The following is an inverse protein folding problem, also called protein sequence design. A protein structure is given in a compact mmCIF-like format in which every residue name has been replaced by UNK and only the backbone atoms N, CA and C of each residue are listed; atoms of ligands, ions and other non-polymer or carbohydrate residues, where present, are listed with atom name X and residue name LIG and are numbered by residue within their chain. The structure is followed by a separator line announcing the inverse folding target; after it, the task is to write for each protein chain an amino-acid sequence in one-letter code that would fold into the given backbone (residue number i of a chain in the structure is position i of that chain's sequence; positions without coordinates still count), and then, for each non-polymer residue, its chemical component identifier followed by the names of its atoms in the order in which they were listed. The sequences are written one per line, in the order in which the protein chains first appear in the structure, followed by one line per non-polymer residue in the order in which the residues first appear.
data_IF_330214415575
#
_entry.id   IF_330214415575
#
_cell.length_a   1.000
_cell.length_b   1.000
_cell.length_c   1.000
_cell.angle_alpha   90.00
_cell.angle_beta   90.00
_cell.angle_gamma   90.00
#
_symmetry.space_group_name_H-M   'P 1'
#
loop_
_entity.id
_entity.type
_entity.pdbx_description
1 polymer ?
#
# COMPACT_ATOMS: atom_id res chain seq x y z
N UNK A 1 -4.48 -14.41 12.97
CA UNK A 1 -3.45 -14.80 13.51
C UNK A 1 -2.35 -15.33 13.15
N UNK A 2 -2.00 -15.00 11.56
CA UNK A 2 -0.75 -15.44 10.74
C UNK A 2 0.06 -14.32 10.33
N UNK A 3 0.96 -13.59 11.02
CA UNK A 3 1.43 -12.48 10.93
C UNK A 3 2.67 -12.41 9.76
N UNK A 4 3.36 -13.82 9.12
CA UNK A 4 4.55 -14.55 9.20
C UNK A 4 5.28 -13.93 8.17
N UNK A 5 4.55 -14.12 6.83
CA UNK A 5 4.93 -14.06 5.55
C UNK A 5 5.29 -12.85 5.21
N UNK A 6 4.41 -11.86 5.27
CA UNK A 6 4.53 -10.65 5.17
C UNK A 6 5.43 -9.64 6.04
N UNK A 7 5.41 -10.29 7.17
CA UNK A 7 6.59 -9.55 7.75
C UNK A 7 8.08 -9.92 8.29
N UNK A 8 8.21 -11.18 7.47
CA UNK A 8 9.05 -11.53 7.21
C UNK A 8 9.67 -10.78 5.90
N UNK A 9 9.11 -10.87 4.72
CA UNK A 9 9.69 -10.13 3.57
C UNK A 9 9.81 -8.46 4.19
N UNK A 10 9.05 -7.77 4.80
CA UNK A 10 9.59 -6.57 5.28
C UNK A 10 10.98 -6.35 6.48
N UNK A 11 10.97 -7.32 7.29
CA UNK A 11 12.09 -7.55 7.66
C UNK A 11 13.17 -7.98 7.19
N UNK A 12 13.54 -8.49 6.29
CA UNK A 12 14.58 -8.80 5.63
C UNK A 12 15.31 -7.57 4.55
N UNK A 13 14.20 -6.18 3.97
CA UNK A 13 14.75 -5.01 3.97
C UNK A 13 15.37 -4.27 4.48
N UNK A 14 15.03 -4.41 6.09
CA UNK A 14 15.97 -3.42 7.09
C UNK A 14 16.76 -4.13 8.06
N UNK A 15 17.77 -3.95 7.49
CA UNK A 15 19.30 -4.67 7.81
C UNK A 15 19.48 -4.26 9.31
N UNK A 16 19.86 -5.05 10.23
CA UNK A 16 19.79 -5.22 11.65
C UNK A 16 20.51 -4.66 12.04
N UNK A 17 21.02 -3.30 12.81
CA UNK A 17 21.96 -2.71 13.32
C UNK A 17 21.78 -2.82 15.09
N UNK A 18 22.48 -4.22 15.47
CA UNK A 18 22.65 -4.60 16.60
C UNK A 18 23.03 -3.76 17.83
N UNK A 19 22.56 -2.98 18.73
CA UNK A 19 22.92 -2.81 20.10
C UNK A 19 22.45 -2.88 20.93
N UNK A 20 23.49 -4.14 21.64
CA UNK A 20 23.40 -4.59 23.25
C UNK A 20 23.33 -3.57 23.93
N UNK A 21 22.79 -3.61 25.03
CA UNK A 21 23.11 -3.25 26.38
C UNK A 21 22.26 -3.48 27.38
N UNK A 22 22.62 -3.95 28.71
CA UNK A 22 22.62 -4.64 29.91
C UNK A 22 21.75 -3.63 30.91
N UNK A 23 20.81 -4.53 31.55
CA UNK A 23 20.24 -3.86 32.57
C UNK A 23 21.30 -3.54 34.17
N UNK A 24 21.17 -2.90 35.05
CA UNK A 24 21.53 -3.50 36.34
C UNK A 24 20.09 -3.44 37.46
N UNK A 25 20.05 -4.76 38.14
CA UNK A 25 19.00 -4.80 39.18
C UNK A 25 19.90 -3.92 39.92
N UNK A 26 18.89 -3.54 41.31
CA UNK A 26 19.29 -3.05 42.71
C UNK A 26 17.96 -3.41 43.53
N UNK A 27 18.04 -3.95 45.15
CA UNK A 27 17.41 -4.31 46.05
C UNK A 27 16.81 -3.54 46.59
N UNK A 28 15.91 -4.28 47.42
CA UNK A 28 15.32 -4.05 48.81
C UNK A 28 16.10 -3.74 49.75
N UNK A 29 15.59 -2.37 50.54
CA UNK A 29 16.40 -2.52 52.21
C UNK A 29 14.93 -2.02 52.99
N UNK A 30 14.50 -2.58 53.72
CA UNK A 30 13.79 -1.75 54.66
C UNK A 30 14.41 -1.75 56.09
N UNK A 31 13.83 -0.18 57.11
CA UNK A 31 14.31 -0.56 58.22
C UNK A 31 12.88 0.22 58.98
N UNK A 32 12.49 -0.16 60.27
CA UNK A 32 11.40 -0.21 60.96
C UNK A 32 11.64 0.67 62.62
N UNK A 33 11.28 1.91 62.75
CA UNK A 33 11.08 1.92 64.21
C UNK A 33 10.04 2.95 64.21
N UNK A 34 8.87 2.71 65.05
CA UNK A 34 8.19 3.01 66.59
C UNK A 34 8.95 4.31 67.23
N UNK A 35 7.95 5.25 68.12
CA UNK A 35 6.87 4.84 68.65
C UNK A 35 6.94 6.41 69.55
N UNK A 36 5.48 6.89 69.86
CA UNK A 36 4.94 7.64 71.24
C UNK A 36 3.64 8.77 70.88
N UNK A 37 2.81 8.05 71.18
CA UNK A 37 1.67 9.10 71.49
C UNK A 37 1.91 9.91 72.44
N UNK A 38 1.04 11.11 72.56
CA UNK A 38 0.46 11.87 73.32
C UNK A 38 -0.80 12.34 72.93
N UNK A 39 -2.27 12.07 73.76
CA UNK A 39 -3.15 12.59 73.69
C UNK A 39 -3.27 13.81 74.09
N UNK A 40 -4.65 14.22 72.61
CA UNK A 40 -5.26 15.88 72.99
C UNK A 40 -6.58 15.73 72.73
N UNK A 41 -7.52 15.69 73.45
CA UNK A 41 -8.84 16.13 73.93
C UNK A 41 -9.51 16.99 72.36
N UNK A 42 -10.26 16.75 71.93
CA UNK A 42 -11.48 17.10 70.85
C UNK A 42 -12.08 18.52 71.35
N UNK A 43 -11.93 19.43 71.10
CA UNK A 43 -12.92 20.79 70.78
C UNK A 43 -13.82 20.53 69.66
N UNK A 44 -15.12 20.50 69.99
CA UNK A 44 -15.99 20.32 69.18
C UNK A 44 -16.44 21.78 68.49
N UNK A 45 -16.24 21.34 66.81
CA UNK A 45 -16.72 22.56 66.29
C UNK A 45 -17.91 22.00 65.21
N UNK A 46 -19.38 23.57 65.48
CA UNK A 46 -20.30 22.48 64.52
C UNK A 46 -20.28 22.25 63.39
N UNK A 47 -20.89 21.28 62.45
CA UNK A 47 -21.09 21.05 61.43
C UNK A 47 -21.58 22.13 60.14
N UNK A 48 -20.66 22.19 59.28
CA UNK A 48 -20.76 23.41 58.19
C UNK A 48 -21.13 21.95 57.43
N UNK A 49 -22.21 22.19 56.78
CA UNK A 49 -22.95 21.26 55.88
C UNK A 49 -22.28 21.58 54.64
N UNK A 50 -21.65 20.35 54.05
CA UNK A 50 -20.92 20.01 53.04
C UNK A 50 -21.86 19.65 51.82
N UNK A 51 -22.53 20.81 51.11
CA UNK A 51 -22.99 20.82 50.11
C UNK A 51 -22.24 19.81 48.83
N UNK A 52 -22.71 18.16 48.63
CA UNK A 52 -22.23 17.47 47.90
C UNK A 52 -23.16 17.82 46.17
N UNK A 53 -21.93 18.68 45.93
CA UNK A 53 -22.32 18.73 44.03
C UNK A 53 -21.81 17.64 43.67
N UNK A 54 -22.91 16.53 43.04
CA UNK A 54 -22.53 15.07 42.56
C UNK A 54 -22.61 15.92 41.45
N UNK A 55 -21.11 16.06 40.75
CA UNK A 55 -21.03 16.54 39.30
C UNK A 55 -20.98 15.14 38.70
N UNK A 56 -21.79 14.26 37.79
CA UNK A 56 -22.15 13.55 37.46
C UNK A 56 -21.24 13.92 35.83
N UNK A 57 -20.34 14.41 36.28
CA UNK A 57 -19.29 14.72 34.97
C UNK A 57 -18.19 13.46 34.87
N UNK A 58 -18.49 12.17 33.94
CA UNK A 58 -17.52 11.27 33.62
C UNK A 58 -16.44 11.56 32.93
N UNK A 59 -15.24 11.89 34.07
CA UNK A 59 -13.74 12.33 33.74
C UNK A 59 -13.49 11.11 32.75
N UNK A 60 -13.59 11.32 31.55
CA UNK A 60 -13.16 10.57 30.48
C UNK A 60 -11.14 10.53 30.38
N UNK A 61 -10.41 9.13 30.86
CA UNK A 61 -9.74 9.38 30.75
C UNK A 61 -8.56 9.74 30.00
N UNK A 62 -7.78 10.82 30.04
CA UNK A 62 -7.09 11.60 28.75
C UNK A 62 -5.91 10.43 27.99
N UNK A 63 -5.70 9.24 28.70
CA UNK A 63 -4.76 7.76 28.19
C UNK A 63 -5.60 7.46 26.98
N UNK A 64 -6.86 7.52 27.83
CA UNK A 64 -8.00 6.46 26.72
C UNK A 64 -8.33 7.34 25.60
N UNK A 65 -7.89 8.68 25.69
CA UNK A 65 -8.74 9.45 24.66
C UNK A 65 -7.52 9.56 23.58
N UNK A 66 -6.28 9.30 24.15
CA UNK A 66 -4.84 9.48 23.33
C UNK A 66 -5.27 8.44 22.85
N UNK A 67 -5.34 7.10 23.42
CA UNK A 67 -5.28 5.80 22.46
C UNK A 67 -6.51 5.47 21.71
N UNK A 68 -6.90 6.25 21.58
CA UNK A 68 -8.22 6.22 20.51
C UNK A 68 -8.23 7.06 19.38
N UNK A 69 -7.01 7.96 19.33
CA UNK A 69 -5.94 8.68 18.27
C UNK A 69 -5.16 8.52 18.10
N UNK A 70 -4.43 7.76 18.62
CA UNK A 70 -3.06 6.80 17.92
C UNK A 70 -3.76 5.76 17.42
N UNK A 71 -3.76 5.93 15.80
CA UNK A 71 -3.99 4.96 14.94
C UNK A 71 -2.59 3.65 14.81
N UNK A 72 -3.35 2.53 15.11
CA UNK A 72 -2.06 2.15 15.12
C UNK A 72 -1.70 2.07 13.62
N UNK A 73 -0.14 2.03 13.18
CA UNK A 73 0.48 2.10 12.39
C UNK A 73 -0.37 0.74 11.03
N UNK A 74 -0.46 1.55 9.66
CA UNK A 74 -1.46 0.81 9.03
C UNK A 74 -0.53 -0.51 9.09
N UNK A 75 -1.31 -1.65 8.78
CA UNK A 75 -0.08 -2.34 8.22
C UNK A 75 -0.71 -2.99 6.73
N UNK A 76 0.49 -2.77 5.31
CA UNK A 76 -0.09 -3.28 4.51
C UNK A 76 -1.16 -4.87 4.05
N UNK A 77 -2.20 -4.73 3.34
CA UNK A 77 -1.99 -4.17 1.99
C UNK A 77 -3.13 -3.02 2.48
N UNK A 78 -2.96 -1.84 1.84
CA UNK A 78 -3.48 -0.47 2.13
C UNK A 78 -4.92 -0.18 1.24
N UNK A 79 -5.91 0.23 1.64
CA UNK A 79 -6.56 0.76 1.12
C UNK A 79 -6.08 1.93 0.55
N UNK A 80 -5.38 2.24 0.16
CA UNK A 80 -4.68 3.82 -0.70
C UNK A 80 -3.43 2.97 -1.58
N UNK A 81 -3.25 4.40 -2.42
CA UNK A 81 -2.12 3.85 -3.11
C UNK A 81 -1.00 4.85 -2.82
N UNK A 82 0.23 3.68 -2.51
CA UNK A 82 1.72 4.46 -1.91
C UNK A 82 2.17 5.54 -3.37
N UNK A 83 2.30 6.44 -3.14
CA UNK A 83 3.07 7.52 -3.71
C UNK A 83 4.60 7.49 -3.96
N UNK A 84 5.28 8.19 -4.93
CA UNK A 84 6.54 8.07 -5.09
C UNK A 84 7.36 8.94 -3.96
N UNK A 85 8.11 7.97 -3.38
CA UNK A 85 8.87 8.51 -2.55
C UNK A 85 9.14 7.26 -0.94
N UNK A 86 7.89 6.73 -1.48
CA UNK A 86 7.73 5.58 -0.61
C UNK A 86 8.70 4.44 -1.24
N UNK A 87 9.47 3.83 -0.08
CA UNK A 87 10.39 2.82 -0.68
C UNK A 87 10.18 1.86 -1.25
N UNK A 88 9.13 1.07 -0.94
CA UNK A 88 8.42 -0.17 -1.38
C UNK A 88 8.24 -0.23 -3.08
N UNK A 89 8.34 1.39 -3.71
CA UNK A 89 8.00 1.68 -5.03
C UNK A 89 9.44 1.45 -5.94
N UNK A 90 10.68 1.26 -4.72
CA UNK A 90 11.32 1.36 -5.45
C UNK A 90 12.73 0.05 -5.12
N UNK A 91 11.73 -0.91 -4.83
CA UNK A 91 12.80 -2.36 -4.04
C UNK A 91 11.74 -3.04 -5.31
N UNK A 92 12.53 -4.02 -5.48
CA UNK A 92 12.16 -5.56 -6.15
C UNK A 92 11.36 -6.13 -5.31
N UNK A 93 10.17 -6.51 -5.81
CA UNK A 93 9.22 -7.38 -5.36
C UNK A 93 9.75 -8.46 -5.54
N UNK A 94 9.58 -9.48 -3.99
CA UNK A 94 9.35 -10.85 -3.75
C UNK A 94 8.86 -11.59 -4.92
N UNK A 95 9.31 -12.91 -4.99
CA UNK A 95 8.32 -13.97 -5.42
C UNK A 95 7.60 -14.33 -4.40
N UNK A 96 6.43 -14.68 -5.18
CA UNK A 96 5.32 -15.57 -4.24
C UNK A 96 5.57 -17.16 -4.25
N UNK A 97 5.39 -17.76 -2.86
CA UNK A 97 5.43 -19.12 -3.21
C UNK A 97 3.84 -19.77 -3.66
N UNK A 98 4.12 -20.83 -4.88
CA UNK A 98 2.91 -21.01 -5.54
C UNK A 98 2.18 -21.40 -4.26
N UNK A 99 3.13 -22.35 -3.27
CA UNK A 99 2.29 -23.48 -2.46
C UNK A 99 1.11 -22.27 -1.65
N UNK A 100 1.42 -20.99 -1.56
CA UNK A 100 0.80 -19.74 -0.58
C UNK A 100 -0.23 -19.08 -1.40
N UNK A 101 -0.08 -19.04 -2.67
CA UNK A 101 -1.24 -18.17 -3.75
C UNK A 101 -2.26 -18.35 -3.31
N UNK A 102 -2.97 -19.62 -2.57
CA UNK A 102 -4.68 -20.03 -2.52
C UNK A 102 -4.85 -19.68 -0.82
N UNK A 103 -3.73 -18.92 -0.18
CA UNK A 103 -3.65 -18.75 1.32
C UNK A 103 -4.45 -17.53 1.18
N UNK A 104 -5.75 -17.33 2.81
CA UNK A 104 -5.83 -16.18 2.93
C UNK A 104 -5.52 -15.27 2.80
N UNK A 105 -3.86 -14.94 3.05
CA UNK A 105 -3.27 -14.08 3.33
C UNK A 105 -2.70 -13.41 2.00
N UNK A 106 -2.11 -14.20 0.81
CA UNK A 106 -2.18 -13.58 -0.97
C UNK A 106 -3.44 -13.37 -1.35
N UNK A 107 -4.50 -14.07 -1.26
CA UNK A 107 -6.02 -14.26 -1.51
C UNK A 107 -6.74 -12.27 -0.98
N UNK A 108 -5.86 -12.18 0.20
CA UNK A 108 -6.78 -10.83 0.99
C UNK A 108 -5.92 -9.90 0.24
N UNK A 109 -4.74 -9.83 -0.37
CA UNK A 109 -3.78 -8.91 -1.18
C UNK A 109 -4.25 -8.54 -2.61
N UNK A 110 -4.65 -9.72 -3.07
CA UNK A 110 -5.16 -9.48 -4.51
C UNK A 110 -6.80 -8.93 -4.17
N UNK A 111 -7.45 -9.68 -3.16
CA UNK A 111 -9.00 -8.44 -3.12
C UNK A 111 -8.76 -7.06 -2.94
N UNK A 112 -7.62 -6.92 -2.18
CA UNK A 112 -7.54 -5.43 -1.91
C UNK A 112 -7.08 -4.57 -3.09
N UNK A 113 -5.85 -5.27 -3.92
CA UNK A 113 -5.35 -4.82 -5.01
C UNK A 113 -6.78 -4.28 -6.00
N UNK A 114 -7.45 -5.65 -6.16
CA UNK A 114 -8.79 -5.10 -7.47
C UNK A 114 -9.81 -4.19 -6.81
N UNK A 115 -10.34 -4.29 -5.26
CA UNK A 115 -10.91 -3.32 -4.74
C UNK A 115 -10.35 -1.94 -4.70
N UNK A 116 -9.03 -1.41 -5.22
CA UNK A 116 -8.31 -0.19 -4.91
C UNK A 116 -8.08 -0.09 -6.28
N UNK A 117 -8.09 -0.91 -7.06
CA UNK A 117 -7.95 -0.41 -8.74
C UNK A 117 -9.19 -0.41 -9.21
N UNK A 118 -9.97 -0.93 -9.23
CA UNK A 118 -11.58 -0.84 -9.59
C UNK A 118 -12.35 0.70 -8.90
N UNK A 119 -12.13 0.97 -7.44
CA UNK A 119 -12.27 2.44 -7.09
C UNK A 119 -11.42 3.69 -7.43
N UNK A 120 -10.33 3.30 -8.17
CA UNK A 120 -9.47 4.48 -8.57
C UNK A 120 -9.99 4.47 -10.02
N UNK A 121 -10.44 4.18 -10.84
CA UNK A 121 -10.96 3.33 -12.37
C UNK A 121 -9.65 3.38 -13.24
N UNK A 122 -8.85 2.54 -12.62
CA UNK A 122 -7.46 2.79 -13.20
C UNK A 122 -7.59 1.10 -13.86
N UNK A 123 -6.65 1.06 -14.81
CA UNK A 123 -6.67 -0.46 -15.63
C UNK A 123 -5.42 -1.17 -15.34
N UNK A 124 -4.66 -0.83 -14.52
CA UNK A 124 -3.58 -1.69 -13.56
C UNK A 124 -2.84 -1.26 -12.24
N UNK A 125 -2.46 -2.21 -11.67
CA UNK A 125 -2.12 -1.89 -10.25
C UNK A 125 -1.33 -3.19 -10.17
N UNK A 126 -0.49 -2.58 -9.10
CA UNK A 126 0.94 -4.09 -8.80
C UNK A 126 0.92 -3.96 -7.46
N UNK A 127 1.08 -4.72 -6.74
CA UNK A 127 1.04 -5.14 -5.47
C UNK A 127 2.13 -4.32 -4.52
N UNK A 128 2.90 -3.63 -4.80
CA UNK A 128 3.87 -3.01 -4.18
C UNK A 128 3.33 -1.51 -4.52
N UNK A 129 2.66 -1.15 -5.13
CA UNK A 129 1.63 -0.19 -4.77
C UNK A 129 0.74 -0.02 -3.53
N UNK A 130 0.12 -0.90 -3.37
CA UNK A 130 -0.78 -1.01 -2.05
C UNK A 130 0.08 -1.73 -0.86
N UNK A 131 1.60 -1.34 -0.91
CA UNK A 131 2.52 -1.44 0.29
C UNK A 131 3.13 -3.00 0.43
N UNK A 132 3.04 -3.79 -0.36
CA UNK A 132 3.02 -5.03 -0.31
C UNK A 132 4.34 -5.81 -0.91
N UNK A 133 5.28 -5.96 -1.01
CA UNK A 133 6.37 -6.17 -2.28
C UNK A 133 6.55 -7.79 -2.73
N UNK A 134 5.20 -7.84 -3.14
CA UNK A 134 5.41 -8.90 -3.86
C UNK A 134 5.05 -8.96 -5.27
N UNK A 135 5.09 -9.88 -6.08
CA UNK A 135 5.18 -10.06 -7.43
C UNK A 135 3.80 -10.24 -7.83
N UNK A 136 2.83 -9.04 -7.72
CA UNK A 136 1.41 -9.61 -7.79
C UNK A 136 0.84 -8.87 -8.72
N UNK A 137 0.12 -8.49 -10.06
CA UNK A 137 -0.01 -7.28 -10.83
C UNK A 137 -1.53 -8.07 -11.12
N UNK A 138 -2.30 -7.12 -11.11
CA UNK A 138 -3.87 -7.15 -11.91
C UNK A 138 -4.06 -5.87 -12.71
N UNK A 139 -5.15 -6.57 -13.71
CA UNK A 139 -5.22 -5.68 -15.25
C UNK A 139 -6.44 -5.91 -15.42
N UNK A 140 -7.24 -4.88 -15.81
CA UNK A 140 -8.63 -5.13 -16.25
C UNK A 140 -9.11 -3.66 -17.18
N UNK A 141 -9.71 -3.92 -18.11
CA UNK A 141 -10.21 -2.52 -19.12
C UNK A 141 -11.89 -3.14 -19.23
N UNK A 142 -12.47 -2.60 -18.61
CA UNK A 142 -13.85 -2.84 -19.10
C UNK A 142 -14.24 -2.47 -20.48
N UNK A 143 -15.77 -2.58 -20.29
CA UNK A 143 -16.79 -2.15 -21.45
C UNK A 143 -16.67 -0.71 -21.65
N UNK A 144 -17.26 -0.50 -20.25
CA UNK A 144 -17.74 1.39 -19.91
C UNK A 144 -16.17 2.07 -20.51
N UNK A 145 -15.17 1.63 -19.76
CA UNK A 145 -13.97 2.70 -19.86
C UNK A 145 -13.64 2.79 -21.59
N UNK A 146 -14.07 1.75 -22.67
CA UNK A 146 -14.11 1.54 -23.84
C UNK A 146 -14.80 2.48 -24.53
N UNK A 147 -16.05 2.54 -24.45
CA UNK A 147 -17.01 3.28 -24.82
C UNK A 147 -17.05 5.07 -24.90
N UNK A 148 -16.40 5.03 -23.43
CA UNK A 148 -15.67 6.87 -23.23
C UNK A 148 -14.84 6.91 -24.18
N UNK A 149 -13.94 6.00 -24.54
CA UNK A 149 -12.56 6.44 -25.66
C UNK A 149 -13.55 6.66 -27.15
N UNK A 150 -12.90 7.91 -27.83
CA UNK A 150 -13.22 8.24 -29.21
C UNK A 150 -12.57 7.21 -30.01
N UNK A 151 -13.42 6.46 -31.12
CA UNK A 151 -12.72 5.84 -32.63
C UNK A 151 -11.99 5.57 -32.70
N UNK A 152 -10.80 7.17 -32.97
CA UNK A 152 -10.13 7.37 -33.53
C UNK A 152 -9.03 7.29 -32.18
N UNK A 153 -9.12 7.23 -30.72
CA UNK A 153 -8.53 6.73 -29.78
C UNK A 153 -8.46 5.30 -29.54
N UNK A 154 -9.11 4.56 -29.41
CA UNK A 154 -9.88 3.31 -29.57
C UNK A 154 -8.58 2.67 -30.86
N UNK A 155 -8.52 2.87 -32.37
CA UNK A 155 -7.60 2.49 -33.50
C UNK A 155 -6.56 3.02 -32.76
N UNK A 156 -5.80 3.96 -33.06
CA UNK A 156 -4.75 4.32 -32.58
C UNK A 156 -3.87 3.72 -31.03
N UNK A 157 -4.40 4.11 -30.43
CA UNK A 157 -3.92 2.80 -29.11
C UNK A 157 -4.23 1.40 -29.34
N UNK A 158 -4.51 1.08 -30.28
CA UNK A 158 -5.00 -0.72 -30.23
C UNK A 158 -6.19 -1.21 -28.70
N UNK A 159 -7.23 -0.14 -28.13
CA UNK A 159 -7.89 0.12 -27.67
C UNK A 159 -8.45 -1.80 -27.27
N UNK A 160 -8.62 -2.70 -26.46
CA UNK A 160 -9.67 -3.46 -26.45
C UNK A 160 -10.42 -3.79 -24.82
N UNK A 161 -11.46 -4.77 -25.03
CA UNK A 161 -12.04 -4.76 -23.35
C UNK A 161 -10.98 -5.66 -22.85
N UNK A 162 -10.54 -5.82 -21.79
CA UNK A 162 -9.96 -6.78 -21.08
C UNK A 162 -11.03 -7.54 -19.85
N UNK A 163 -10.91 -8.71 -19.55
CA UNK A 163 -11.73 -9.11 -18.38
C UNK A 163 -10.60 -9.22 -17.29
N UNK A 164 -10.78 -9.34 -16.10
CA UNK A 164 -10.23 -9.29 -15.15
C UNK A 164 -8.88 -10.14 -14.96
N UNK A 165 -7.59 -9.48 -15.28
CA UNK A 165 -6.24 -10.50 -14.97
C UNK A 165 -5.56 -10.68 -13.98
N UNK A 166 -5.16 -11.72 -13.49
CA UNK A 166 -4.11 -11.57 -12.48
C UNK A 166 -3.31 -12.70 -12.95
N UNK A 167 -1.70 -11.70 -12.73
CA UNK A 167 -0.60 -12.59 -12.68
C UNK A 167 0.07 -12.64 -11.22
N UNK A 168 0.78 -13.75 -10.70
CA UNK A 168 1.58 -13.98 -9.97
C UNK A 168 2.59 -14.09 -10.07
N UNK A 169 4.24 -14.09 -9.86
CA UNK A 169 5.24 -14.09 -10.26
C UNK A 169 5.84 -14.21 -11.80
N UNK A 170 4.87 -12.91 -12.64
CA UNK A 170 4.88 -12.79 -14.06
C UNK A 170 5.63 -12.59 -14.67
N UNK A 171 6.63 -13.35 -15.67
CA UNK A 171 7.57 -12.89 -16.66
C UNK A 171 7.33 -12.18 -18.17
N UNK A 172 7.70 -11.88 -18.34
CA UNK A 172 7.67 -10.93 -19.76
C UNK A 172 8.31 -11.38 -21.09
N UNK A 173 7.67 -11.36 -22.10
CA UNK A 173 9.13 -11.84 -23.14
C UNK A 173 8.28 -10.50 -24.46
N UNK A 174 9.16 -10.35 -24.86
CA UNK A 174 8.48 -8.87 -26.24
C UNK A 174 8.95 -9.58 -27.37
N UNK A 175 7.46 -9.59 -27.97
CA UNK A 175 7.09 -10.63 -29.12
C UNK A 175 7.52 -9.41 -30.55
N UNK A 176 7.39 -7.79 -30.31
CA UNK A 176 7.32 -7.14 -31.18
C UNK A 176 8.33 -6.02 -30.83
N UNK A 177 10.04 -5.97 -31.33
CA UNK A 177 10.69 -4.75 -30.48
C UNK A 177 10.61 -3.34 -31.30
N UNK A 178 9.21 -3.38 -31.84
CA UNK A 178 8.74 -1.35 -31.80
C UNK A 178 7.96 -0.74 -31.01
N UNK A 179 8.71 0.17 -31.15
CA UNK A 179 8.04 0.65 -29.76
C UNK A 179 6.81 1.64 -30.34
N UNK A 180 5.95 2.10 -29.60
CA UNK A 180 4.91 2.90 -29.87
C UNK A 180 5.05 4.02 -28.43
N UNK A 181 4.37 5.27 -29.09
CA UNK A 181 5.15 6.33 -28.24
C UNK A 181 3.53 6.93 -27.74
N UNK A 182 3.70 6.94 -26.64
CA UNK A 182 1.42 7.29 -25.36
C UNK A 182 1.70 7.95 -24.24
N UNK A 183 1.22 8.92 -23.96
CA UNK A 183 1.31 9.62 -22.80
C UNK A 183 0.75 8.29 -21.47
N UNK A 184 1.34 8.38 -20.67
CA UNK A 184 1.17 7.18 -19.68
C UNK A 184 0.95 7.93 -18.12
N UNK A 185 0.13 7.56 -17.49
CA UNK A 185 -0.01 8.44 -16.03
C UNK A 185 -0.06 7.06 -14.80
N UNK A 186 0.20 7.40 -13.24
CA UNK A 186 0.41 6.13 -12.54
C UNK A 186 -0.56 6.82 -11.61
N UNK A 187 -1.06 5.61 -10.37
CA UNK A 187 -1.56 6.00 -9.63
C UNK A 187 -0.92 6.35 -8.43
N UNK A 188 0.23 5.93 -8.80
CA UNK A 188 1.98 6.83 -7.65
C UNK A 188 2.31 7.79 -7.32
N UNK A 189 1.82 8.11 -9.03
CA UNK A 189 2.32 9.76 -9.21
C UNK A 189 1.30 10.37 -9.55
N UNK A 190 0.33 11.07 -8.92
CA UNK A 190 -0.65 11.80 -8.56
C UNK A 190 -0.92 12.62 -9.44
N UNK A 191 -1.47 13.20 -10.21
CA UNK A 191 -1.34 14.25 -10.85
C UNK A 191 -0.86 15.17 -12.48
N UNK A 192 0.21 14.11 -12.77
CA UNK A 192 1.61 14.20 -13.75
C UNK A 192 0.96 12.59 -14.83
N UNK A 193 1.73 13.18 -16.44
CA UNK A 193 1.50 12.28 -16.89
C UNK A 193 2.79 12.66 -17.71
N UNK A 194 3.24 11.81 -18.13
CA UNK A 194 4.37 11.97 -19.82
C UNK A 194 4.36 10.62 -20.61
N UNK A 195 4.71 10.82 -22.00
CA UNK A 195 5.25 9.87 -22.94
C UNK A 195 6.09 8.83 -22.72
N UNK A 196 5.80 8.10 -22.64
CA UNK A 196 6.35 6.82 -22.69
C UNK A 196 6.91 5.56 -23.84
N UNK A 197 8.08 5.58 -24.19
CA UNK A 197 7.93 4.35 -25.28
C UNK A 197 7.56 2.82 -24.39
N UNK A 198 6.78 2.24 -25.03
CA UNK A 198 6.41 0.88 -24.88
C UNK A 198 6.78 -0.43 -26.12
N UNK A 199 7.06 -1.01 -25.71
CA UNK A 199 7.29 -2.38 -26.84
C UNK A 199 5.63 -2.51 -27.20
N UNK A 200 5.35 -2.34 -28.69
CA UNK A 200 3.85 -2.87 -29.30
C UNK A 200 3.63 -3.90 -28.63
N UNK A 201 4.62 -5.03 -28.63
CA UNK A 201 3.58 -6.74 -28.52
C UNK A 201 4.31 -7.48 -27.62
N UNK A 202 3.94 -8.12 -26.72
CA UNK A 202 4.56 -8.75 -25.68
C UNK A 202 3.92 -9.88 -25.09
N UNK A 203 4.40 -11.04 -24.81
CA UNK A 203 3.98 -12.00 -24.31
C UNK A 203 3.88 -11.89 -21.98
N UNK A 204 3.58 -12.25 -21.41
CA UNK A 204 3.23 -12.50 -20.14
C UNK A 204 2.95 -13.78 -19.95
N UNK A 205 3.57 -14.16 -18.88
CA UNK A 205 3.64 -15.63 -18.41
C UNK A 205 3.89 -15.86 -17.22
N UNK A 206 2.97 -16.31 -16.26
CA UNK A 206 2.75 -16.21 -14.57
C UNK A 206 1.85 -17.54 -13.92
N UNK A 207 1.28 -17.18 -13.02
CA UNK A 207 0.53 -17.95 -12.02
C UNK A 207 -0.65 -16.84 -12.09
N UNK A 208 -1.88 -17.86 -12.23
CA UNK A 208 -3.15 -17.12 -11.80
C UNK A 208 -3.10 -17.13 -9.95
N UNK A 209 -4.77 -16.82 -9.93
CA UNK A 209 -5.17 -16.40 -8.41
C UNK A 209 -5.41 -18.15 -7.95
N UNK A 210 -5.58 -18.75 -8.82
CA UNK A 210 -5.70 -20.60 -7.85
C UNK A 210 -4.17 -20.89 -8.46
N UNK A 211 -3.10 -20.38 -8.54
CA UNK A 211 -1.92 -20.69 -9.10
C UNK A 211 -1.76 -22.10 -10.17
N UNK A 212 -3.08 -21.51 -10.74
CA UNK A 212 -2.39 -22.11 -12.53
C UNK A 212 -1.59 -21.49 -13.32
N UNK A 213 -1.01 -22.11 -14.28
CA UNK A 213 -0.09 -21.35 -15.32
C UNK A 213 -0.62 -20.98 -16.19
N UNK A 214 -0.72 -19.86 -16.79
CA UNK A 214 -1.17 -18.84 -17.46
C UNK A 214 -0.39 -17.90 -17.92
N UNK A 215 -0.70 -17.82 -19.86
CA UNK A 215 0.02 -17.11 -20.54
C UNK A 215 -0.80 -16.10 -21.68
N UNK A 216 -0.59 -15.29 -21.77
CA UNK A 216 -1.08 -14.23 -22.50
C UNK A 216 -0.01 -13.34 -23.90
N UNK A 217 -0.71 -13.54 -24.89
CA UNK A 217 -0.01 -12.53 -25.99
C UNK A 217 -1.11 -11.44 -26.08
N UNK A 218 -0.45 -10.17 -26.02
CA UNK A 218 -1.29 -8.83 -26.65
C UNK A 218 -0.30 -8.07 -27.15
N UNK A 219 -0.99 -6.92 -27.70
CA UNK A 219 -0.43 -5.98 -28.47
C UNK A 219 -0.79 -4.48 -28.06
N UNK A 220 -0.86 -3.27 -28.35
CA UNK A 220 -1.53 -2.00 -28.38
C UNK A 220 -1.87 -1.81 -26.68
N UNK A 221 -2.94 -1.10 -26.33
CA UNK A 221 -2.99 -0.64 -25.10
C UNK A 221 -2.54 -1.44 -23.88
N UNK A 222 -3.02 -2.91 -24.02
CA UNK A 222 -2.94 -3.84 -22.85
C UNK A 222 -1.44 -4.44 -22.40
N UNK A 223 -0.71 -4.41 -23.96
CA UNK A 223 0.52 -4.65 -23.75
C UNK A 223 1.25 -3.53 -22.92
N UNK A 224 0.95 -2.28 -23.05
CA UNK A 224 1.21 -1.15 -22.42
C UNK A 224 1.13 -0.98 -20.93
N UNK A 225 0.37 -1.29 -20.32
CA UNK A 225 -0.22 -1.79 -19.16
C UNK A 225 0.40 -2.96 -18.61
N UNK A 226 0.46 -3.68 -19.45
CA UNK A 226 1.48 -4.83 -18.40
C UNK A 226 2.51 -4.26 -18.22
N UNK A 227 3.32 -4.18 -19.47
CA UNK A 227 4.69 -3.79 -19.10
C UNK A 227 4.74 -2.18 -18.05
N UNK A 228 3.72 -1.27 -18.01
CA UNK A 228 3.87 -0.96 -16.49
C UNK A 228 3.48 -1.15 -15.34
N UNK A 229 2.84 -2.28 -14.95
CA UNK A 229 2.29 -3.06 -14.73
C UNK A 229 3.90 -3.99 -13.76
N UNK A 230 4.55 -4.82 -14.64
CA UNK A 230 6.02 -4.68 -14.53
C UNK A 230 6.68 -4.47 -14.11
N UNK A 231 7.01 -2.90 -14.69
CA UNK A 231 8.49 -2.18 -14.39
C UNK A 231 8.08 -1.80 -12.75
N UNK A 232 6.56 -2.14 -11.96
CA UNK A 232 6.49 -1.94 -10.66
C UNK A 232 7.44 -3.02 -9.89
N UNK A 233 7.03 -3.97 -10.18
CA UNK A 233 7.91 -5.25 -9.47
C UNK A 233 8.56 -5.45 -9.49
N UNK A 234 9.80 -4.60 -10.46
CA UNK A 234 11.09 -4.17 -10.28
C UNK A 234 11.56 -2.45 -9.84
N UNK A 235 10.72 -2.09 -9.28
CA UNK A 235 10.80 -0.99 -8.77
C UNK A 235 11.35 0.51 -9.55
N UNK A 236 10.71 -0.11 -11.07
CA UNK A 236 10.56 1.01 -11.71
C UNK A 236 9.32 1.67 -11.84
N UNK A 237 9.20 3.06 -11.93
CA UNK A 237 8.25 3.72 -12.46
C UNK A 237 8.27 4.50 -13.92
N UNK A 238 7.17 4.90 -14.55
CA UNK A 238 7.44 5.63 -15.47
C UNK A 238 8.21 6.66 -15.97
N UNK A 239 8.44 7.35 -14.82
CA UNK A 239 9.16 8.60 -14.97
C UNK A 239 11.02 7.81 -15.22
N UNK A 240 11.06 6.84 -15.23
CA UNK A 240 12.59 5.97 -15.65
C UNK A 240 12.23 6.27 -17.10
N UNK A 241 11.79 6.19 -17.50
CA UNK A 241 11.58 5.69 -18.83
C UNK A 241 11.26 6.84 -19.50
N UNK A 242 10.36 7.88 -19.26
CA UNK A 242 9.57 8.63 -20.01
C UNK A 242 10.32 9.62 -20.87
N UNK A 243 10.04 10.14 -22.26
CA UNK A 243 10.67 11.54 -22.72
C UNK A 243 9.93 13.08 -21.29
N UNK A 244 11.11 12.93 -20.67
CA UNK A 244 11.35 14.28 -20.00
C UNK A 244 10.36 15.55 -20.08
N UNK A 245 10.82 15.81 -21.77
CA UNK A 245 9.74 17.26 -21.72
C UNK A 245 8.74 17.18 -22.53
N UNK A 246 7.81 15.97 -22.02
CA UNK A 246 6.76 15.99 -22.06
C UNK A 246 6.09 15.44 -21.12
N UNK A 247 6.69 15.91 -20.08
CA UNK A 247 6.49 15.63 -18.17
C UNK A 247 5.63 17.14 -18.40
N UNK A 248 4.26 16.29 -17.40
CA UNK A 248 2.96 17.78 -17.62
C UNK A 248 2.48 17.32 -16.86
N UNK A 249 1.40 18.20 -15.69
CA UNK A 249 0.96 18.25 -15.09
C UNK A 249 -0.32 17.78 -15.49
N UNK A 250 -1.40 16.95 -15.39
CA UNK A 250 -3.03 16.68 -15.77
C UNK A 250 -4.20 17.94 -16.07
N UNK A 251 -4.03 18.35 -15.36
CA UNK A 251 -4.74 19.50 -14.92
C UNK A 251 -4.08 20.99 -15.83
N UNK A 252 -2.86 21.02 -16.34
CA UNK A 252 -2.22 22.63 -16.35
C UNK A 252 -3.31 23.04 -17.37
N UNK A 253 -4.41 22.41 -18.51
CA UNK A 253 -5.22 22.97 -19.08
C UNK A 253 -5.86 24.06 -18.50
N UNK A 254 -6.69 23.36 -17.29
CA UNK A 254 -7.85 24.13 -16.63
C UNK A 254 -7.09 25.24 -15.69
N UNK A 255 -6.09 25.05 -15.49
CA UNK A 255 -4.85 26.01 -15.15
C UNK A 255 -4.78 27.65 -15.59
N UNK A 256 -4.81 27.29 -16.82
CA UNK A 256 -3.96 28.20 -17.96
C UNK A 256 -4.93 28.72 -18.70
N UNK A 257 -6.26 27.85 -18.77
CA UNK A 257 -7.47 29.04 -19.17
C UNK A 257 -8.06 29.34 -18.99
#
# INVERSE_FOLDING_TARGET
MNRTIISRVLRLSNGTLGLSNSKPSLLTGGATATSSGYQLTPIFFPLASKCCYSSNVRVRSYLQYIKRKIQPPTCPPYNHVCQVGDPVLRSQAADVDPATISSPEVQGVIKTMVKVMRRLECVGLSAPQVGVPLRIVALEYPVKMMEESSPASREARGLSVQPLRIFVNPTLRVLDGRTVLFQEACESISGFSATVPRYLSVEVSGLNEKAEPVSWQVSGWPARIIQHEMDHLDGLLYLDRMDSKTFINIKWQTHNE
#
